data_IF_374127178774
#
_entry.id   IF_374127178774
#
_cell.length_a   1.000
_cell.length_b   1.000
_cell.length_c   1.000
_cell.angle_alpha   90.00
_cell.angle_beta   90.00
_cell.angle_gamma   90.00
#
_symmetry.space_group_name_H-M   'P 1'
#
loop_
_entity.id
_entity.type
_entity.pdbx_description
1 polymer ?
#
# COMPACT_ATOMS: atom_id res chain seq x y z
N UNK A 1 32.78 -11.47 -65.29
CA UNK A 1 33.05 -11.53 -63.92
C UNK A 1 31.76 -11.13 -63.24
N UNK A 2 30.97 -11.80 -62.46
CA UNK A 2 29.39 -11.68 -62.00
C UNK A 2 29.80 -11.51 -60.60
N UNK A 3 29.91 -10.52 -59.92
CA UNK A 3 30.02 -10.20 -58.46
C UNK A 3 28.47 -10.54 -57.49
N UNK A 4 28.44 -11.98 -56.97
CA UNK A 4 27.54 -12.03 -56.21
C UNK A 4 27.64 -11.19 -55.03
N UNK A 5 26.24 -10.56 -54.56
CA UNK A 5 26.02 -9.76 -53.67
C UNK A 5 25.79 -10.99 -52.43
N UNK A 6 26.10 -10.78 -51.32
CA UNK A 6 25.61 -11.69 -50.26
C UNK A 6 24.51 -11.18 -49.50
N UNK A 7 23.33 -11.26 -49.40
CA UNK A 7 22.66 -10.30 -48.53
C UNK A 7 22.95 -10.89 -47.02
N UNK A 8 23.47 -9.83 -46.13
CA UNK A 8 23.57 -9.57 -44.57
C UNK A 8 22.26 -10.18 -44.15
N UNK A 9 22.09 -11.23 -43.15
CA UNK A 9 20.93 -11.11 -42.58
C UNK A 9 21.19 -10.66 -41.52
N UNK A 10 20.30 -9.17 -40.84
CA UNK A 10 20.43 -8.86 -39.96
C UNK A 10 19.79 -9.32 -38.68
N UNK A 11 20.11 -9.91 -37.79
CA UNK A 11 19.00 -10.50 -37.17
C UNK A 11 18.83 -9.65 -35.74
N UNK A 12 17.70 -9.20 -36.07
CA UNK A 12 17.53 -8.11 -34.69
C UNK A 12 16.92 -8.54 -33.73
N UNK A 13 17.34 -8.74 -32.63
CA UNK A 13 17.44 -9.93 -31.02
C UNK A 13 16.38 -8.71 -30.63
N UNK A 14 14.78 -8.67 -30.63
CA UNK A 14 14.17 -7.96 -29.68
C UNK A 14 14.44 -8.83 -28.20
N UNK A 15 15.56 -7.90 -27.30
CA UNK A 15 15.30 -8.76 -25.90
C UNK A 15 14.09 -7.89 -25.40
N UNK A 16 12.85 -8.90 -25.09
CA UNK A 16 12.06 -8.89 -24.29
C UNK A 16 12.64 -8.57 -22.53
N UNK A 17 12.59 -7.45 -22.26
CA UNK A 17 12.52 -7.19 -21.00
C UNK A 17 11.15 -7.55 -20.37
N UNK A 18 10.67 -8.53 -20.28
CA UNK A 18 9.92 -9.53 -19.33
C UNK A 18 10.07 -8.48 -17.63
N UNK A 19 9.82 -6.76 -17.73
CA UNK A 19 8.82 -6.92 -16.31
C UNK A 19 8.01 -7.72 -15.54
N UNK A 20 9.18 -8.23 -14.56
CA UNK A 20 8.15 -8.94 -13.08
C UNK A 20 7.52 -8.29 -12.71
N UNK A 21 6.32 -8.49 -12.68
CA UNK A 21 5.26 -7.58 -11.79
C UNK A 21 6.03 -7.44 -10.24
N UNK A 22 5.98 -6.75 -9.32
CA UNK A 22 6.73 -6.72 -7.94
C UNK A 22 4.90 -5.70 -7.10
N UNK A 23 4.97 -6.47 -6.07
CA UNK A 23 3.80 -5.54 -5.06
C UNK A 23 4.28 -4.43 -4.81
N UNK A 24 3.67 -3.67 -3.95
CA UNK A 24 3.59 -2.32 -3.15
C UNK A 24 4.65 -2.89 -1.98
N UNK A 25 5.33 -2.05 -1.50
CA UNK A 25 6.36 -1.90 -0.45
C UNK A 25 5.84 -1.30 0.61
N UNK A 26 5.63 -1.44 1.64
CA UNK A 26 5.43 -0.63 3.49
C UNK A 26 6.01 0.63 3.11
N UNK A 27 7.33 0.88 3.41
CA UNK A 27 8.01 2.11 3.03
C UNK A 27 7.47 2.92 2.15
N UNK A 28 6.96 2.66 0.80
CA UNK A 28 6.36 3.71 -0.17
C UNK A 28 4.77 3.70 0.69
N UNK A 29 4.27 3.15 1.50
CA UNK A 29 2.71 3.30 1.87
C UNK A 29 2.54 4.71 3.27
N UNK A 30 3.78 4.26 3.76
CA UNK A 30 3.73 5.31 4.73
C UNK A 30 3.73 6.64 4.48
N UNK A 31 2.63 7.30 5.08
CA UNK A 31 2.61 9.00 4.53
C UNK A 31 3.72 9.71 5.14
N UNK A 32 4.05 10.88 4.27
CA UNK A 32 4.69 11.99 4.44
C UNK A 32 3.78 13.21 5.25
N UNK A 33 4.90 14.21 6.34
CA UNK A 33 4.19 15.34 6.35
C UNK A 33 2.79 15.12 7.50
N UNK A 34 3.21 14.34 8.30
CA UNK A 34 1.86 13.70 9.11
C UNK A 34 2.06 14.57 10.32
N UNK A 35 0.86 15.14 10.97
CA UNK A 35 1.46 15.29 12.59
C UNK A 35 0.05 15.05 12.92
N UNK A 36 0.69 14.41 14.11
CA UNK A 36 -0.66 13.44 15.04
C UNK A 36 -1.45 14.81 15.90
N UNK A 37 -2.67 14.50 16.40
CA UNK A 37 -3.51 15.60 17.01
C UNK A 37 -3.30 15.39 18.52
N UNK A 38 -3.36 13.98 19.16
CA UNK A 38 -3.13 13.40 20.05
C UNK A 38 -2.10 12.19 20.64
N UNK A 39 -1.74 11.95 20.92
CA UNK A 39 -0.49 10.72 21.45
C UNK A 39 -1.00 10.13 22.91
N UNK A 40 -1.49 8.86 22.09
CA UNK A 40 -2.17 7.89 22.82
C UNK A 40 -0.98 7.47 23.73
N UNK A 41 -0.98 7.11 25.52
CA UNK A 41 -0.21 6.59 26.36
C UNK A 41 -0.46 5.05 26.30
N UNK A 42 -0.80 4.42 25.66
CA UNK A 42 -1.41 3.02 25.66
C UNK A 42 -0.50 2.18 24.34
N UNK A 43 -0.49 0.67 24.98
CA UNK A 43 -0.13 -0.01 23.43
C UNK A 43 -0.95 -0.46 22.52
N UNK A 44 -0.76 -0.76 21.16
CA UNK A 44 -2.05 -0.93 20.11
C UNK A 44 -0.74 -2.53 19.50
N UNK A 45 -1.82 -3.34 19.44
CA UNK A 45 -1.20 -4.86 18.41
C UNK A 45 -1.95 -3.96 16.89
N UNK A 46 -1.61 -4.38 15.54
CA UNK A 46 -2.27 -4.28 14.44
C UNK A 46 -2.11 -5.62 13.47
N UNK A 47 -3.41 -6.26 13.01
CA UNK A 47 -3.98 -6.87 12.23
C UNK A 47 -4.20 -6.60 11.06
N UNK A 48 -4.26 -7.25 9.89
CA UNK A 48 -4.37 -6.65 8.86
C UNK A 48 -4.75 -8.05 8.02
N UNK A 49 -6.39 -7.62 7.46
CA UNK A 49 -6.35 -9.04 6.10
C UNK A 49 -7.04 -8.28 5.00
N UNK A 50 -7.45 -9.09 4.23
CA UNK A 50 -7.99 -8.81 2.73
C UNK A 50 -6.72 -8.52 1.09
N UNK A 51 -5.54 -8.49 1.71
CA UNK A 51 -4.27 -8.11 1.01
C UNK A 51 -4.02 -9.45 0.11
N UNK A 52 -3.79 -8.97 -1.01
CA UNK A 52 -3.35 -10.06 -1.85
C UNK A 52 -1.83 -9.53 -2.19
N UNK A 53 -1.41 -11.30 -2.66
CA UNK A 53 0.05 -11.34 -3.35
C UNK A 53 0.04 -11.12 -4.56
N UNK A 54 1.20 -10.74 -5.25
CA UNK A 54 1.68 -10.21 -6.26
C UNK A 54 2.22 -11.47 -7.55
N UNK A 55 1.14 -11.99 -8.32
CA UNK A 55 1.77 -13.02 -8.89
C UNK A 55 2.83 -12.20 -10.26
N UNK A 56 4.45 -13.03 -10.45
CA UNK A 56 4.93 -12.58 -11.69
C UNK A 56 4.25 -12.19 -12.63
N UNK A 57 3.64 -12.38 -13.08
CA UNK A 57 2.98 -12.49 -14.84
C UNK A 57 1.36 -11.45 -14.15
N UNK A 58 1.35 -11.14 -12.98
CA UNK A 58 0.37 -10.72 -12.61
C UNK A 58 0.07 -8.83 -12.50
N UNK A 59 -0.93 -8.23 -12.29
CA UNK A 59 -0.88 -6.99 -11.85
C UNK A 59 -0.12 -6.83 -10.67
N UNK A 60 0.47 -5.88 -9.95
CA UNK A 60 0.62 -5.47 -9.13
C UNK A 60 0.17 -5.32 -7.88
N UNK A 61 0.10 -5.81 -6.85
CA UNK A 61 -1.29 -6.20 -5.57
C UNK A 61 -0.56 -5.04 -4.37
N UNK A 62 -1.04 -4.88 -3.12
CA UNK A 62 -1.43 -4.34 -1.95
C UNK A 62 -1.22 -6.36 -1.04
N UNK A 63 -0.45 -6.28 -0.37
CA UNK A 63 -0.17 -7.83 0.45
C UNK A 63 -0.87 -7.29 1.77
N UNK A 64 -1.24 -8.23 2.65
CA UNK A 64 -1.61 -7.93 3.93
C UNK A 64 -0.70 -8.07 4.56
N UNK A 65 0.99 -8.71 4.69
CA UNK A 65 2.06 -8.13 5.25
C UNK A 65 2.49 -6.68 4.79
N UNK A 66 2.87 -6.71 3.93
CA UNK A 66 2.82 -4.95 3.38
C UNK A 66 2.54 -3.88 3.71
N UNK A 67 0.76 -3.92 3.96
CA UNK A 67 -0.04 -3.06 4.45
C UNK A 67 0.28 -2.97 5.99
N UNK A 68 0.29 -3.88 6.31
CA UNK A 68 0.40 -4.14 8.07
C UNK A 68 1.88 -3.80 8.77
N UNK A 69 3.08 -3.97 7.88
CA UNK A 69 4.38 -3.44 7.99
C UNK A 69 4.24 -1.71 7.63
N UNK A 70 3.65 -1.14 6.97
CA UNK A 70 3.45 0.07 6.32
C UNK A 70 2.78 0.95 7.94
N UNK A 71 1.34 0.19 8.37
CA UNK A 71 0.89 0.71 9.36
C UNK A 71 1.47 0.73 10.52
N UNK A 72 2.13 -0.01 10.55
CA UNK A 72 3.18 -0.37 12.04
C UNK A 72 4.12 0.59 12.48
N UNK A 73 4.88 0.61 11.07
CA UNK A 73 5.84 2.02 10.35
C UNK A 73 5.49 2.95 11.02
N UNK A 74 3.89 3.93 9.94
CA UNK A 74 3.42 4.77 10.52
C UNK A 74 2.74 5.41 11.55
N UNK A 75 2.35 4.61 12.15
CA UNK A 75 1.72 4.71 13.91
C UNK A 75 3.40 4.52 14.77
N UNK A 76 4.01 3.93 14.43
CA UNK A 76 6.03 4.04 15.46
C UNK A 76 6.14 5.41 14.68
N UNK A 77 6.40 6.27 13.57
CA UNK A 77 6.94 6.63 13.27
C UNK A 77 6.49 8.43 13.79
N UNK A 78 5.50 8.48 13.78
CA UNK A 78 4.28 9.73 14.06
C UNK A 78 4.03 9.32 15.70
N UNK A 79 4.44 8.24 16.36
CA UNK A 79 4.09 8.32 17.83
C UNK A 79 2.76 8.36 18.05
N UNK A 80 1.64 7.84 17.48
CA UNK A 80 0.09 7.90 17.71
C UNK A 80 0.01 7.02 18.84
N UNK A 81 0.52 5.69 19.06
CA UNK A 81 0.77 4.51 20.35
C UNK A 81 1.95 4.89 21.12
N UNK A 82 1.66 4.81 22.48
CA UNK A 82 3.72 4.49 23.15
C UNK A 82 3.80 3.59 22.19
N UNK A 83 3.34 2.27 22.10
CA UNK A 83 3.33 1.03 21.79
C UNK A 83 2.90 0.25 20.66
N UNK A 84 4.08 -0.15 19.21
CA UNK A 84 2.89 -0.90 18.43
C UNK A 84 3.56 -2.17 18.44
N UNK A 85 2.59 -3.32 18.65
CA UNK A 85 3.22 -4.39 18.20
C UNK A 85 2.70 -4.97 17.49
N UNK A 86 2.96 -6.00 16.77
CA UNK A 86 2.21 -7.56 16.39
C UNK A 86 1.57 -8.85 16.56
N UNK A 87 1.92 -8.76 17.70
CA UNK A 87 1.80 -9.59 18.37
C UNK A 87 1.63 -9.66 20.54
N UNK A 88 1.34 -10.18 21.13
CA UNK A 88 1.07 -10.42 22.74
C UNK A 88 -0.03 -9.44 23.43
N UNK A 89 0.28 -9.45 24.55
CA UNK A 89 -0.52 -8.43 25.55
C UNK A 89 -0.50 -7.12 24.90
N UNK A 90 -1.66 -6.29 24.68
CA UNK A 90 -1.75 -4.78 24.88
C UNK A 90 -3.36 -4.52 25.09
N UNK A 91 -2.87 -2.85 24.89
CA UNK A 91 -4.53 -2.39 25.50
C UNK A 91 -5.11 -2.22 24.30
N UNK A 92 -5.23 -2.27 22.87
CA UNK A 92 -5.80 -1.90 21.85
C UNK A 92 -5.83 -2.80 20.79
N UNK A 93 -6.72 -3.01 19.99
CA UNK A 93 -6.74 -3.85 19.06
C UNK A 93 -7.09 -3.43 17.87
N UNK A 94 -6.14 -2.63 16.34
CA UNK A 94 -6.34 -2.05 15.14
C UNK A 94 -6.40 -3.48 14.27
N UNK A 95 -7.85 -3.27 13.55
CA UNK A 95 -7.85 -4.08 12.85
C UNK A 95 -8.46 -3.00 11.74
N UNK A 96 -7.64 -3.33 9.94
CA UNK A 96 -7.47 -3.14 8.82
C UNK A 96 -7.82 -4.18 8.40
N UNK A 97 -8.74 -3.89 6.84
CA UNK A 97 -9.37 -5.01 6.02
C UNK A 97 -9.54 -4.45 4.77
N UNK A 98 -8.51 -4.97 3.81
CA UNK A 98 -8.92 -4.05 2.64
C UNK A 98 -10.00 -4.67 1.74
N UNK A 99 -11.09 -3.79 1.35
CA UNK A 99 -12.31 -4.59 1.10
C UNK A 99 -11.96 -4.63 -0.27
N UNK A 100 -11.63 -3.65 -0.88
CA UNK A 100 -11.35 -3.45 -2.14
C UNK A 100 -10.00 -2.92 -2.65
N UNK A 101 -9.59 -3.06 -3.95
CA UNK A 101 -8.61 -2.15 -4.55
C UNK A 101 -9.23 -2.47 -6.25
N UNK A 102 -9.35 -1.20 -6.41
CA UNK A 102 -9.74 -0.95 -7.77
C UNK A 102 -8.66 -0.63 -8.55
N UNK A 103 -8.58 -1.09 -9.94
CA UNK A 103 -7.24 -0.86 -10.65
C UNK A 103 -7.50 -0.94 -11.96
N UNK A 104 -7.03 0.21 -12.91
CA UNK A 104 -7.06 0.16 -14.56
C UNK A 104 -6.39 -1.13 -14.96
N UNK A 105 -6.83 -1.64 -16.02
CA UNK A 105 -6.25 -2.74 -16.68
C UNK A 105 -4.65 -2.17 -18.04
N UNK A 106 -5.33 -1.01 -18.17
CA UNK A 106 -4.33 -0.12 -19.08
C UNK A 106 -4.96 1.13 -19.32
N UNK A 107 -3.08 2.18 -19.27
CA UNK A 107 -3.74 3.50 -19.47
C UNK A 107 -2.07 4.30 -19.62
N UNK A 108 -2.48 5.43 -19.42
CA UNK A 108 -1.09 6.33 -19.62
C UNK A 108 -1.15 6.80 -18.25
N UNK A 109 -1.84 6.97 -17.30
CA UNK A 109 -2.27 7.32 -16.37
C UNK A 109 -2.87 5.97 -15.27
N UNK A 110 -2.33 5.71 -14.06
CA UNK A 110 -2.76 4.59 -13.46
C UNK A 110 -2.87 5.06 -12.18
N UNK A 111 -4.78 5.01 -12.48
CA UNK A 111 -5.70 5.25 -11.04
C UNK A 111 -6.17 4.58 -9.82
N UNK A 112 -5.48 4.05 -8.98
CA UNK A 112 -6.19 2.85 -8.29
C UNK A 112 -6.45 3.17 -6.96
N UNK A 113 -8.27 3.05 -6.83
CA UNK A 113 -8.72 3.23 -5.48
C UNK A 113 -8.61 2.00 -4.79
N UNK A 114 -8.52 2.67 -3.15
CA UNK A 114 -8.15 1.35 -2.16
C UNK A 114 -9.90 1.83 -1.32
N UNK A 115 -10.43 0.46 -0.92
CA UNK A 115 -11.54 0.50 -0.28
C UNK A 115 -10.89 -0.04 0.84
N UNK A 116 -10.65 0.48 2.31
CA UNK A 116 -10.84 -0.34 3.68
C UNK A 116 -11.64 -0.16 4.55
N UNK A 117 -11.66 -1.27 5.46
CA UNK A 117 -12.63 -1.09 6.84
C UNK A 117 -11.15 -0.83 8.02
N UNK A 118 -11.47 -0.31 8.92
CA UNK A 118 -11.00 0.01 9.98
C UNK A 118 -11.68 -0.24 11.45
N UNK A 119 -10.99 -0.81 12.28
CA UNK A 119 -11.88 -1.01 13.48
C UNK A 119 -10.41 -0.71 14.95
N UNK A 120 -10.98 -0.18 16.02
CA UNK A 120 -9.98 0.04 16.72
C UNK A 120 -11.08 -0.41 17.72
N UNK A 121 -10.38 -1.66 19.15
CA UNK A 121 -11.17 -1.90 20.00
C UNK A 121 -10.39 -2.09 21.40
N UNK A 122 -11.06 -1.37 22.12
CA UNK A 122 -10.24 -1.27 23.57
C UNK A 122 -10.26 -3.06 24.54
N UNK A 123 -9.19 -3.05 24.63
CA UNK A 123 -9.03 -4.82 24.88
C UNK A 123 -9.81 -5.04 26.49
N UNK A 124 -9.71 -3.85 27.43
CA UNK A 124 -9.94 -4.19 28.84
C UNK A 124 -11.43 -4.16 28.92
N UNK A 125 -12.48 -3.56 27.54
CA UNK A 125 -13.85 -3.76 28.19
C UNK A 125 -14.34 -4.37 26.85
N UNK A 126 -13.58 -4.84 25.67
CA UNK A 126 -14.28 -4.97 24.28
C UNK A 126 -14.67 -4.12 23.71
N UNK A 127 -14.73 -2.93 24.19
CA UNK A 127 -15.94 -2.02 23.41
C UNK A 127 -14.81 -1.38 21.93
N UNK A 128 -15.42 -1.19 21.08
CA UNK A 128 -14.91 -0.45 19.70
C UNK A 128 -15.27 1.20 20.00
N UNK A 129 -13.93 1.60 20.12
CA UNK A 129 -13.32 3.23 20.16
C UNK A 129 -13.90 3.60 18.74
N UNK A 130 -13.46 2.75 17.57
CA UNK A 130 -13.45 3.37 15.96
C UNK A 130 -13.87 2.27 15.59
N UNK A 131 -14.86 2.89 14.16
CA UNK A 131 -15.40 1.52 13.28
C UNK A 131 -15.64 2.61 12.14
N UNK A 132 -14.58 2.40 11.25
CA UNK A 132 -14.90 3.41 9.92
C UNK A 132 -14.56 2.90 8.44
N UNK A 133 -14.71 3.47 7.50
CA UNK A 133 -14.56 2.88 6.35
C UNK A 133 -13.88 4.05 5.60
N UNK A 134 -12.46 3.93 4.75
CA UNK A 134 -12.22 4.65 4.27
C UNK A 134 -11.93 4.35 3.05
N UNK A 135 -11.87 5.23 1.70
CA UNK A 135 -12.04 5.38 0.18
C UNK A 135 -10.86 5.93 -0.24
N UNK A 136 -9.96 6.13 -0.96
CA UNK A 136 -8.66 6.99 -1.30
C UNK A 136 -8.22 6.51 -2.63
N UNK A 137 -7.77 7.14 -3.20
CA UNK A 137 -7.14 7.12 -4.56
C UNK A 137 -6.12 7.64 -4.75
N UNK A 138 -5.14 7.26 -5.75
CA UNK A 138 -3.80 7.92 -6.20
C UNK A 138 -3.64 7.60 -7.79
N UNK A 139 -3.30 8.37 -8.54
CA UNK A 139 -2.87 8.73 -9.92
C UNK A 139 -1.49 8.44 -10.36
N UNK A 140 -0.95 7.24 -10.67
CA UNK A 140 0.91 7.98 -11.42
C UNK A 140 0.38 7.79 -12.55
N UNK A 141 2.01 8.89 -12.80
CA UNK A 141 1.25 9.30 -14.32
C UNK A 141 2.76 9.21 -15.04
N UNK A 142 2.96 9.05 -16.20
CA UNK A 142 4.46 8.93 -17.19
C UNK A 142 5.70 9.58 -16.63
N UNK A 143 5.68 10.63 -15.96
CA UNK A 143 6.22 11.50 -15.48
C UNK A 143 7.08 10.64 -13.94
N UNK A 144 6.11 9.66 -13.19
CA UNK A 144 6.42 8.89 -12.01
C UNK A 144 6.97 7.69 -12.70
N UNK A 145 7.00 6.88 -13.60
CA UNK A 145 7.49 5.93 -14.20
C UNK A 145 7.36 5.73 -15.65
N UNK A 146 8.25 5.54 -16.55
CA UNK A 146 8.13 5.17 -18.35
C UNK A 146 7.38 3.69 -17.66
N UNK A 147 7.57 2.36 -17.34
CA UNK A 147 6.89 1.36 -17.40
C UNK A 147 5.53 1.34 -16.55
N UNK A 148 4.63 0.92 -17.35
CA UNK A 148 2.94 1.02 -16.92
C UNK A 148 3.24 -0.03 -15.59
N UNK A 149 3.66 -1.29 -15.18
CA UNK A 149 3.63 -1.92 -14.20
C UNK A 149 4.26 -1.04 -13.16
N UNK A 150 5.05 -0.49 -13.13
CA UNK A 150 5.93 0.27 -12.54
C UNK A 150 5.00 1.74 -11.50
N UNK A 151 4.08 2.42 -12.95
CA UNK A 151 3.03 3.01 -12.67
C UNK A 151 1.95 2.57 -11.62
N UNK A 152 1.89 1.70 -12.00
CA UNK A 152 0.60 0.67 -11.43
C UNK A 152 0.79 0.48 -9.51
N UNK A 153 1.99 -0.16 -9.98
CA UNK A 153 2.55 -0.53 -8.36
C UNK A 153 2.75 0.83 -7.77
N UNK A 154 3.34 2.25 -8.10
CA UNK A 154 3.34 3.62 -7.44
C UNK A 154 2.02 4.36 -7.10
N UNK A 155 0.91 3.80 -7.74
CA UNK A 155 -0.04 3.88 -7.59
C UNK A 155 -1.33 3.15 -6.62
N UNK A 156 -0.71 2.00 -6.46
CA UNK A 156 -1.13 1.37 -4.95
C UNK A 156 -0.49 1.85 -4.14
N UNK A 157 0.95 1.98 -4.09
CA UNK A 157 1.88 2.58 -2.82
C UNK A 157 0.87 4.07 -2.49
N UNK A 158 0.72 5.00 -3.97
CA UNK A 158 -0.28 6.36 -3.35
C UNK A 158 -1.33 6.04 -2.63
N UNK A 159 -2.52 5.26 -2.52
CA UNK A 159 -3.43 4.85 -2.96
C UNK A 159 -3.72 4.82 -0.88
N UNK A 160 -2.78 3.58 -0.82
CA UNK A 160 -2.52 2.93 0.38
C UNK A 160 -1.82 3.75 1.27
N UNK A 161 -0.76 4.79 0.77
CA UNK A 161 -0.23 5.71 1.60
C UNK A 161 -1.40 6.96 2.12
N UNK A 162 -2.55 6.99 1.09
CA UNK A 162 -3.17 7.87 1.53
C UNK A 162 -4.61 7.68 2.50
N UNK A 163 -4.98 6.80 2.17
CA UNK A 163 -5.69 5.97 3.01
C UNK A 163 -5.28 5.50 4.74
N UNK A 164 -3.93 5.26 4.79
CA UNK A 164 -3.05 5.15 6.20
C UNK A 164 -3.50 6.34 6.54
N UNK A 165 -2.98 7.31 5.80
CA UNK A 165 -3.06 9.16 6.12
C UNK A 165 -3.94 9.40 6.81
N UNK A 166 -5.29 8.98 6.13
CA UNK A 166 -6.65 9.33 6.63
C UNK A 166 -7.21 8.82 8.32
N UNK A 167 -6.97 7.09 8.03
CA UNK A 167 -6.98 6.62 9.33
C UNK A 167 -6.13 6.84 10.67
N UNK A 168 -4.87 7.15 10.37
CA UNK A 168 -3.92 8.00 11.43
C UNK A 168 -4.20 9.17 12.11
N UNK A 169 -5.44 9.81 11.30
CA UNK A 169 -5.55 11.42 11.65
C UNK A 169 -6.94 11.31 12.43
N UNK A 170 -7.82 9.83 11.69
CA UNK A 170 -8.53 9.99 13.10
C UNK A 170 -8.19 9.24 13.72
N UNK A 171 -7.84 8.17 13.47
CA UNK A 171 -7.24 7.59 15.23
C UNK A 171 -7.01 8.77 16.52
N UNK A 172 -5.77 9.73 15.83
CA UNK A 172 -5.11 10.70 16.69
C UNK A 172 -6.07 11.45 16.65
N UNK A 173 -7.16 11.94 16.51
CA UNK A 173 -8.39 12.71 17.19
C UNK A 173 -9.42 12.56 18.14
N UNK A 174 -9.44 11.04 18.78
CA UNK A 174 -9.96 10.19 19.27
C UNK A 174 -9.13 10.58 21.28
N UNK A 175 -10.29 10.34 22.17
CA UNK A 175 -9.60 10.68 23.15
C UNK A 175 -10.15 8.91 23.96
N UNK A 176 -9.36 8.48 24.01
CA UNK A 176 -9.01 6.71 24.36
C UNK A 176 -8.52 6.83 26.10
#
# INVERSE_FOLDING_TARGET
>A
MKRAIKPAFLVFVVAFFGGCASGAVSRNMVPKDFTVANNHPYSVMVKVEGGRETDAAGASQISSQEFQAAIVESLTTYGVFKTVLTEGNVDYNLEATILNLQQPLFGFNMTVTIETAWKLTNLKDDSTVMRENFTNSYTATPGDAFAGVTRLRLANEGAARENIRDALKKISEKKL
#
